data_IF_984123828265
#
_entry.id   IF_984123828265
#
_cell.length_a   1.000
_cell.length_b   1.000
_cell.length_c   1.000
_cell.angle_alpha   90.00
_cell.angle_beta   90.00
_cell.angle_gamma   90.00
#
_symmetry.space_group_name_H-M   'P 1'
#
loop_
_entity.id
_entity.type
_entity.pdbx_description
1 polymer ?
#
# COMPACT_ATOMS: atom_id res chain seq x y z
N UNK A 1 39.03 51.22 14.05
CA UNK A 1 37.68 50.99 14.06
C UNK A 1 37.05 50.50 12.72
N UNK A 2 36.95 49.45 12.00
CA UNK A 2 36.57 48.78 10.71
C UNK A 2 35.93 47.65 11.05
N UNK A 3 34.51 47.61 11.27
CA UNK A 3 33.66 45.94 11.21
C UNK A 3 33.21 45.72 9.83
N UNK A 4 33.78 44.44 9.99
CA UNK A 4 33.33 43.76 8.10
C UNK A 4 32.60 42.41 8.65
N UNK A 5 31.97 42.32 8.02
CA UNK A 5 30.70 41.53 7.53
C UNK A 5 30.76 40.15 8.01
N UNK A 6 30.11 39.30 8.78
CA UNK A 6 30.05 37.85 9.16
C UNK A 6 29.94 37.02 7.49
N UNK A 7 30.78 36.33 7.42
CA UNK A 7 30.58 35.40 6.02
C UNK A 7 29.03 34.60 5.37
N UNK A 8 28.87 34.34 4.67
CA UNK A 8 27.27 34.24 4.02
C UNK A 8 27.88 32.69 4.54
N UNK A 9 26.39 31.98 5.30
CA UNK A 9 26.20 30.57 5.15
C UNK A 9 25.20 30.40 4.24
N UNK A 10 26.29 29.81 2.82
CA UNK A 10 25.70 28.87 1.90
C UNK A 10 25.05 27.71 2.16
N UNK A 11 23.63 28.29 1.97
CA UNK A 11 22.26 27.01 2.13
C UNK A 11 23.08 25.70 1.07
N UNK A 12 23.43 24.99 1.73
CA UNK A 12 23.19 23.75 1.34
C UNK A 12 21.75 23.10 1.09
N UNK A 13 21.29 23.47 -0.26
CA UNK A 13 20.33 23.27 -0.75
C UNK A 13 20.63 21.67 -1.76
N UNK A 14 21.00 20.91 -1.03
CA UNK A 14 21.06 19.59 -1.54
C UNK A 14 19.56 19.02 -1.60
N UNK A 15 19.63 19.16 -3.09
CA UNK A 15 17.93 18.71 -3.72
C UNK A 15 17.05 17.35 -3.17
N UNK A 16 16.11 17.41 -1.73
CA UNK A 16 15.79 16.53 -1.39
C UNK A 16 15.23 15.48 -2.31
N UNK A 17 16.04 14.66 -3.08
CA UNK A 17 15.78 13.80 -3.59
C UNK A 17 14.38 12.80 -3.41
N UNK A 18 14.04 13.27 -2.24
CA UNK A 18 12.37 12.35 -1.60
C UNK A 18 11.15 12.96 -2.06
N UNK A 19 11.63 14.65 -2.38
CA UNK A 19 10.39 14.97 -3.30
C UNK A 19 9.98 14.55 -4.62
N UNK A 20 10.77 14.29 -5.41
CA UNK A 20 10.93 13.62 -7.14
C UNK A 20 9.97 12.39 -7.29
N UNK A 21 9.21 11.69 -6.52
CA UNK A 21 7.91 10.61 -7.05
C UNK A 21 6.59 10.87 -6.60
N UNK A 22 6.14 10.24 -7.63
CA UNK A 22 6.09 11.08 -8.94
C UNK A 22 4.92 11.87 -8.94
N UNK A 23 5.52 13.17 -9.25
CA UNK A 23 5.13 14.83 -9.31
C UNK A 23 5.69 15.14 -10.87
N UNK A 24 6.65 14.23 -11.55
CA UNK A 24 6.76 14.11 -13.00
C UNK A 24 6.50 12.79 -13.64
N UNK A 25 6.16 13.18 -15.12
CA UNK A 25 5.42 11.99 -15.66
C UNK A 25 6.65 10.93 -16.25
N UNK A 26 6.62 9.62 -15.92
CA UNK A 26 7.96 8.61 -16.35
C UNK A 26 8.31 9.35 -17.75
N UNK A 27 9.64 9.26 -17.85
CA UNK A 27 10.64 9.31 -19.03
C UNK A 27 10.29 8.10 -20.06
N UNK A 28 10.61 8.77 -20.73
CA UNK A 28 10.20 7.66 -22.25
C UNK A 28 10.79 6.62 -22.33
N UNK A 29 11.95 6.29 -21.08
CA UNK A 29 12.78 5.29 -21.43
C UNK A 29 11.99 4.13 -20.13
N UNK A 30 11.58 5.09 -19.19
CA UNK A 30 10.94 4.33 -17.85
C UNK A 30 9.73 3.73 -18.76
N UNK A 31 8.86 4.32 -19.02
CA UNK A 31 7.45 3.90 -19.97
C UNK A 31 7.85 2.40 -20.85
N UNK A 32 8.90 2.39 -21.53
CA UNK A 32 9.21 1.32 -21.88
C UNK A 32 9.84 0.07 -21.40
N UNK A 33 10.94 0.50 -20.16
CA UNK A 33 10.86 -0.56 -19.41
C UNK A 33 9.23 -0.96 -18.72
N UNK A 34 8.77 -0.33 -18.34
CA UNK A 34 7.25 -0.69 -17.64
C UNK A 34 6.11 -1.46 -18.39
N UNK A 35 6.14 -1.07 -19.95
CA UNK A 35 5.75 -1.92 -20.90
C UNK A 35 5.92 -3.27 -21.10
N UNK A 36 7.42 -3.29 -21.09
CA UNK A 36 7.83 -4.55 -21.54
C UNK A 36 7.61 -5.51 -20.19
N UNK A 37 7.94 -4.76 -19.32
CA UNK A 37 7.99 -5.96 -17.35
C UNK A 37 5.93 -6.43 -17.73
N UNK A 38 5.49 -4.79 -17.63
CA UNK A 38 3.83 -5.51 -17.80
C UNK A 38 3.59 -6.75 -18.74
N UNK A 39 4.05 -6.74 -20.37
CA UNK A 39 3.92 -7.48 -20.78
C UNK A 39 5.17 -9.05 -19.98
N UNK A 40 5.69 -9.26 -19.70
CA UNK A 40 6.16 -10.06 -19.24
C UNK A 40 5.76 -10.56 -18.06
N UNK A 41 5.04 -9.99 -17.00
CA UNK A 41 4.45 -10.62 -16.22
C UNK A 41 3.33 -11.43 -16.44
N UNK A 42 2.40 -10.11 -17.62
CA UNK A 42 1.00 -11.02 -18.14
C UNK A 42 1.29 -12.10 -18.92
N UNK A 43 2.72 -12.20 -19.99
CA UNK A 43 2.50 -13.79 -20.36
C UNK A 43 3.03 -15.17 -19.44
N UNK A 44 3.42 -14.30 -18.23
CA UNK A 44 4.39 -15.48 -17.87
C UNK A 44 2.64 -15.84 -16.91
N UNK A 45 1.88 -14.87 -16.20
CA UNK A 45 0.47 -15.07 -15.97
C UNK A 45 -0.55 -15.88 -16.83
N UNK A 46 -0.30 -16.27 -18.17
CA UNK A 46 -1.41 -16.40 -19.13
C UNK A 46 -0.98 -17.76 -19.44
N UNK A 47 0.80 -18.15 -19.47
CA UNK A 47 0.82 -19.39 -19.73
C UNK A 47 0.45 -20.31 -18.15
N UNK A 48 0.97 -19.85 -17.16
CA UNK A 48 0.41 -20.52 -15.64
C UNK A 48 -0.91 -20.63 -16.40
N UNK A 49 -1.78 -19.84 -16.54
CA UNK A 49 -2.91 -19.67 -16.43
C UNK A 49 -3.95 -21.35 -17.46
N UNK A 50 -2.74 -21.22 -18.89
CA UNK A 50 -3.64 -22.20 -19.33
C UNK A 50 -3.12 -23.66 -19.68
N UNK A 51 -1.32 -23.74 -18.52
CA UNK A 51 -1.51 -25.00 -17.44
C UNK A 51 -1.95 -25.76 -16.70
N UNK A 52 -2.69 -24.25 -15.69
CA UNK A 52 -4.31 -25.13 -15.21
C UNK A 52 -5.07 -25.11 -15.92
N UNK A 53 -5.64 -24.81 -16.64
CA UNK A 53 -6.30 -25.08 -17.75
C UNK A 53 -6.17 -26.47 -18.39
N UNK A 54 -5.33 -26.84 -18.75
CA UNK A 54 -4.93 -27.88 -19.28
C UNK A 54 -4.66 -29.19 -18.57
N UNK A 55 -4.53 -29.16 -17.27
CA UNK A 55 -4.32 -30.11 -15.98
C UNK A 55 -5.11 -30.22 -15.52
N UNK A 56 -6.50 -29.67 -15.77
CA UNK A 56 -8.08 -29.97 -14.85
C UNK A 56 -7.70 -29.58 -13.66
N UNK A 57 -7.35 -28.37 -13.48
CA UNK A 57 -6.82 -27.49 -11.73
C UNK A 57 -7.35 -26.17 -11.69
N UNK A 58 -7.03 -26.20 -10.77
CA UNK A 58 -8.41 -24.56 -10.27
C UNK A 58 -7.46 -23.73 -10.64
N UNK A 59 -8.34 -22.58 -10.77
CA UNK A 59 -8.65 -20.95 -10.87
C UNK A 59 -7.49 -20.35 -10.97
N UNK A 60 -6.86 -19.99 -11.60
CA UNK A 60 -5.18 -18.96 -11.59
C UNK A 60 -5.37 -17.79 -10.33
N UNK A 61 -4.46 -18.03 -9.41
CA UNK A 61 -4.69 -17.50 -7.96
C UNK A 61 -4.40 -16.05 -8.17
N UNK A 62 -4.25 -15.30 -9.51
CA UNK A 62 -3.59 -13.52 -9.97
C UNK A 62 -4.18 -13.66 -11.60
N UNK A 63 -4.97 -12.55 -11.08
CA UNK A 63 -5.48 -11.47 -12.41
C UNK A 63 -4.19 -11.91 -13.73
N UNK A 64 -4.61 -11.89 -14.79
CA UNK A 64 -3.42 -12.14 -15.90
C UNK A 64 -2.88 -10.61 -16.09
N UNK A 65 -3.37 -9.61 -15.67
CA UNK A 65 -2.95 -8.41 -15.99
C UNK A 65 -2.74 -7.90 -14.81
N UNK A 66 -1.74 -7.50 -14.46
CA UNK A 66 -1.05 -6.66 -13.15
C UNK A 66 -2.27 -5.61 -12.86
N UNK A 67 -2.94 -5.71 -11.58
CA UNK A 67 -3.87 -4.42 -11.15
C UNK A 67 -2.89 -2.92 -11.12
N UNK A 68 -3.91 -1.98 -11.16
CA UNK A 68 -3.00 -0.60 -10.45
C UNK A 68 -1.83 -0.41 -10.04
N UNK A 69 -1.72 -1.54 -8.62
CA UNK A 69 -1.20 -1.23 -7.26
C UNK A 69 0.35 -2.15 -7.51
N UNK A 70 0.17 -3.50 -8.47
CA UNK A 70 1.25 -3.56 -9.52
C UNK A 70 1.85 -2.94 -10.18
N UNK A 71 1.20 -2.52 -10.86
CA UNK A 71 1.97 -1.56 -11.67
C UNK A 71 2.40 -0.13 -11.21
N UNK A 72 2.12 0.50 -10.17
CA UNK A 72 2.73 1.30 -9.40
C UNK A 72 4.22 0.31 -8.31
N UNK A 73 4.24 -0.73 -8.41
CA UNK A 73 5.49 -1.68 -7.85
C UNK A 73 6.25 -1.78 -9.10
N UNK A 74 5.97 -1.87 -9.88
CA UNK A 74 6.60 -2.38 -11.68
C UNK A 74 6.97 -0.61 -11.62
N UNK A 75 6.59 0.42 -11.47
CA UNK A 75 7.19 1.64 -12.16
C UNK A 75 8.65 1.87 -10.92
N UNK A 76 8.15 1.89 -9.58
CA UNK A 76 8.90 1.87 -8.97
C UNK A 76 10.33 1.37 -9.00
N UNK A 77 9.90 0.24 -9.58
CA UNK A 77 11.20 -0.89 -9.57
C UNK A 77 12.09 -0.29 -10.90
N UNK A 78 11.22 0.01 -11.84
CA UNK A 78 11.75 0.37 -13.21
C UNK A 78 12.22 1.95 -13.21
N UNK A 79 12.07 2.87 -12.25
CA UNK A 79 12.86 3.70 -11.94
C UNK A 79 14.04 3.74 -11.02
N UNK A 80 14.25 2.77 -10.15
CA UNK A 80 15.05 2.32 -9.68
C UNK A 80 16.06 1.55 -10.40
N UNK A 81 15.65 1.00 -11.13
CA UNK A 81 16.89 -0.38 -11.66
C UNK A 81 16.93 0.11 -13.20
N UNK A 82 16.00 1.07 -13.96
CA UNK A 82 16.01 0.53 -15.39
C UNK A 82 15.78 -0.52 -15.97
N UNK A 83 16.58 -0.44 -17.56
CA UNK A 83 17.25 -1.16 -18.25
C UNK A 83 17.60 -2.59 -17.83
N UNK A 84 18.27 -2.38 -16.61
CA UNK A 84 18.90 -3.54 -15.56
C UNK A 84 17.94 -4.71 -15.19
N UNK A 85 16.74 -3.93 -14.59
CA UNK A 85 15.24 -5.02 -14.38
C UNK A 85 15.42 -5.83 -15.46
N UNK A 86 15.43 -5.65 -16.34
CA UNK A 86 15.05 -6.58 -17.90
C UNK A 86 16.20 -7.79 -17.89
N UNK A 87 17.44 -6.96 -18.09
CA UNK A 87 19.06 -7.03 -18.98
C UNK A 87 19.78 -8.21 -17.76
N UNK A 88 19.31 -7.54 -16.53
CA UNK A 88 20.42 -8.30 -15.43
C UNK A 88 19.61 -9.45 -15.05
N UNK A 89 20.31 -10.82 -15.22
CA UNK A 89 19.75 -11.94 -14.46
C UNK A 89 19.43 -12.10 -13.45
N UNK A 90 19.81 -11.20 -12.61
CA UNK A 90 19.71 -11.35 -11.31
C UNK A 90 18.60 -10.94 -10.42
N UNK A 91 17.43 -10.01 -11.47
CA UNK A 91 16.36 -9.34 -11.23
C UNK A 91 15.46 -11.01 -11.80
N UNK A 92 15.77 -11.95 -12.72
CA UNK A 92 14.96 -12.80 -13.00
C UNK A 92 13.90 -13.49 -11.83
N UNK A 93 14.51 -13.59 -10.65
CA UNK A 93 13.65 -14.35 -8.93
C UNK A 93 12.45 -13.16 -8.65
N UNK A 94 13.18 -11.87 -9.09
CA UNK A 94 11.72 -10.76 -8.85
C UNK A 94 10.37 -10.42 -9.66
N UNK A 95 10.96 -11.01 -11.15
CA UNK A 95 10.18 -10.81 -12.33
C UNK A 95 9.20 -12.22 -12.08
N UNK A 96 10.03 -13.38 -11.24
CA UNK A 96 9.09 -14.90 -11.17
C UNK A 96 8.09 -14.58 -10.33
N UNK A 97 9.26 -14.01 -8.91
CA UNK A 97 7.89 -13.68 -7.99
C UNK A 97 6.74 -12.58 -7.97
N UNK A 98 7.05 -11.68 -8.38
CA UNK A 98 5.75 -10.82 -9.37
C UNK A 98 4.80 -11.68 -9.98
N UNK A 99 4.98 -12.58 -11.29
CA UNK A 99 4.03 -12.93 -11.64
C UNK A 99 3.57 -14.44 -11.16
N UNK A 100 4.29 -14.89 -9.78
CA UNK A 100 3.78 -16.12 -9.33
C UNK A 100 3.12 -15.36 -7.73
N UNK A 101 3.20 -14.54 -7.63
CA UNK A 101 2.71 -14.34 -5.91
C UNK A 101 1.81 -12.85 -5.98
N UNK A 102 2.08 -11.74 -7.21
CA UNK A 102 2.13 -10.37 -7.26
C UNK A 102 3.28 -9.61 -6.99
N UNK A 103 3.20 -8.26 -7.13
CA UNK A 103 3.95 -6.84 -6.54
C UNK A 103 4.09 -7.02 -5.19
N UNK A 104 2.34 -6.48 -4.89
CA UNK A 104 2.41 -6.49 -3.47
C UNK A 104 2.94 -6.96 -2.51
N UNK A 105 2.84 -8.75 -2.61
CA UNK A 105 3.21 -9.60 -1.89
C UNK A 105 5.02 -9.29 -1.82
N UNK A 106 5.81 -8.90 -2.86
CA UNK A 106 7.13 -8.55 -2.88
C UNK A 106 7.32 -8.04 -2.04
N UNK A 107 7.09 -6.55 -2.06
CA UNK A 107 6.76 -5.34 -1.09
C UNK A 107 7.35 -6.05 -0.23
N UNK A 108 5.94 -6.49 0.72
CA UNK A 108 5.68 -7.23 2.14
C UNK A 108 6.73 -7.79 2.06
N UNK A 109 6.96 -8.62 1.31
CA UNK A 109 8.34 -9.36 1.72
C UNK A 109 9.41 -9.32 1.73
N UNK A 110 9.84 -7.85 1.20
CA UNK A 110 11.02 -7.12 1.05
C UNK A 110 11.04 -6.32 2.46
N UNK A 111 9.89 -5.54 2.82
CA UNK A 111 9.80 -4.67 4.08
C UNK A 111 9.80 -5.33 5.55
N UNK A 112 8.68 -6.16 5.80
CA UNK A 112 8.77 -7.55 6.64
C UNK A 112 9.05 -8.54 6.79
N UNK A 113 9.34 -9.09 5.63
CA UNK A 113 9.58 -10.64 5.56
C UNK A 113 10.52 -11.18 5.81
N UNK A 114 11.32 -10.77 6.86
CA UNK A 114 12.73 -10.98 7.06
C UNK A 114 12.72 -11.14 8.46
N UNK A 115 10.79 -11.25 9.90
CA UNK A 115 11.00 -11.55 11.02
C UNK A 115 10.87 -12.66 10.67
N UNK A 116 11.68 -13.05 11.83
CA UNK A 116 11.26 -14.51 12.63
C UNK A 116 10.29 -14.74 13.03
N UNK A 117 9.59 -15.85 12.89
CA UNK A 117 8.46 -16.20 13.35
C UNK A 117 8.83 -17.77 13.98
N UNK A 118 8.22 -18.43 15.29
CA UNK A 118 8.98 -19.55 15.94
C UNK A 118 8.87 -21.02 15.18
N UNK A 119 8.96 -21.12 14.14
CA UNK A 119 8.83 -22.41 13.61
C UNK A 119 10.09 -22.50 12.17
N UNK A 120 10.55 -23.99 12.46
CA UNK A 120 11.56 -24.64 11.62
C UNK A 120 11.47 -23.93 10.34
N UNK A 121 10.66 -24.09 9.28
CA UNK A 121 10.42 -23.80 8.29
C UNK A 121 10.79 -22.31 7.91
N UNK A 122 10.86 -21.53 8.95
CA UNK A 122 10.82 -19.93 9.00
C UNK A 122 12.65 -19.79 8.49
N UNK A 123 13.78 -20.16 8.89
CA UNK A 123 14.73 -20.18 8.57
C UNK A 123 15.38 -20.13 7.13
N UNK A 124 14.55 -20.90 5.91
CA UNK A 124 14.75 -20.73 4.41
C UNK A 124 13.73 -19.56 3.90
N UNK A 125 12.50 -19.38 4.32
CA UNK A 125 11.51 -18.41 4.10
C UNK A 125 12.17 -17.03 4.51
N UNK A 126 12.49 -17.22 5.47
CA UNK A 126 13.50 -15.58 5.52
C UNK A 126 15.13 -15.53 5.16
N UNK A 127 15.87 -16.32 5.33
CA UNK A 127 16.63 -16.35 3.90
C UNK A 127 16.59 -15.81 2.79
N UNK A 128 15.57 -16.23 2.07
CA UNK A 128 14.88 -15.78 0.73
C UNK A 128 14.49 -14.44 0.96
N UNK A 129 13.46 -14.09 1.85
CA UNK A 129 13.71 -12.95 1.99
C UNK A 129 14.64 -11.50 2.15
N UNK A 130 15.45 -11.77 2.85
CA UNK A 130 16.72 -11.71 3.19
C UNK A 130 17.15 -11.43 1.48
N UNK A 131 17.17 -12.58 1.02
CA UNK A 131 18.15 -12.31 -0.45
C UNK A 131 17.32 -11.25 -1.20
N UNK A 132 15.59 -11.58 -1.31
CA UNK A 132 15.16 -10.22 -1.96
C UNK A 132 15.58 -9.01 -1.73
N UNK A 133 15.30 -8.83 0.02
CA UNK A 133 15.78 -7.23 0.69
C UNK A 133 17.08 -6.95 0.06
N UNK A 134 18.21 -7.62 -0.04
CA UNK A 134 19.60 -7.46 -0.59
C UNK A 134 19.19 -6.67 -2.02
N UNK A 135 18.72 -7.70 -2.66
CA UNK A 135 18.54 -7.91 -4.14
C UNK A 135 17.97 -6.23 -4.26
N UNK A 136 16.76 -6.09 -3.92
CA UNK A 136 16.30 -4.64 -4.01
C UNK A 136 15.89 -3.60 -2.87
N UNK A 137 17.69 -3.57 -2.35
CA UNK A 137 17.58 -2.63 -1.36
C UNK A 137 17.86 -1.19 -1.79
N UNK A 138 18.05 -0.89 -3.18
CA UNK A 138 17.83 0.37 -4.29
C UNK A 138 16.26 0.89 -3.94
N UNK A 139 15.36 0.13 -4.41
CA UNK A 139 14.04 0.26 -4.37
C UNK A 139 13.42 0.55 -3.05
N UNK A 140 13.69 0.69 -1.74
CA UNK A 140 13.36 0.19 -0.87
C UNK A 140 12.84 1.67 -0.11
N UNK A 141 13.49 3.03 -0.62
CA UNK A 141 12.67 4.47 -0.60
C UNK A 141 11.50 4.26 -1.61
N UNK A 142 11.37 3.64 -2.52
CA UNK A 142 9.99 3.75 -3.56
C UNK A 142 8.92 2.95 -2.55
N UNK A 143 9.65 1.38 -2.07
CA UNK A 143 8.23 0.92 -1.28
C UNK A 143 7.81 1.26 0.10
N UNK A 144 8.50 2.42 0.79
CA UNK A 144 8.67 2.58 1.53
C UNK A 144 7.20 4.27 1.40
N UNK A 145 7.80 4.99 0.48
CA UNK A 145 6.57 5.81 -0.42
C UNK A 145 5.38 5.06 -0.57
N UNK A 146 5.56 4.24 -1.28
CA UNK A 146 4.07 3.20 -1.79
C UNK A 146 3.61 2.50 -0.49
N UNK A 147 4.18 2.16 0.66
CA UNK A 147 3.45 2.24 1.82
C UNK A 147 2.96 3.04 2.76
N UNK A 148 3.55 4.15 2.87
CA UNK A 148 2.83 5.76 3.28
C UNK A 148 1.67 6.09 2.48
N UNK A 149 1.65 5.54 1.03
CA UNK A 149 0.17 6.28 0.06
C UNK A 149 -0.84 5.53 0.09
N UNK A 150 -0.37 3.92 0.17
CA UNK A 150 -1.46 2.83 -0.02
C UNK A 150 -1.17 2.03 0.99
N UNK A 151 -1.06 2.38 2.44
CA UNK A 151 -0.54 1.34 3.86
C UNK A 151 -2.08 0.25 3.82
N UNK A 152 -3.14 0.65 3.32
CA UNK A 152 -4.03 -0.87 3.28
C UNK A 152 -3.61 -1.81 2.52
N UNK A 153 -3.07 -1.73 1.55
CA UNK A 153 -2.78 -2.41 0.66
C UNK A 153 -1.46 -3.18 0.94
N UNK A 154 -0.65 -2.52 1.47
CA UNK A 154 1.01 -2.95 1.46
C UNK A 154 1.48 -3.13 3.09
N UNK A 155 0.26 -3.20 4.18
CA UNK A 155 1.10 -2.88 5.45
C UNK A 155 0.19 -4.68 5.45
N UNK A 156 -0.58 -5.44 4.92
CA UNK A 156 -1.83 -6.23 4.87
C UNK A 156 -1.03 -6.99 5.96
N UNK A 157 -0.21 -7.92 5.67
CA UNK A 157 0.84 -8.62 7.06
C UNK A 157 0.95 -8.12 8.43
N UNK A 158 1.45 -6.31 8.25
CA UNK A 158 1.81 -5.86 9.78
C UNK A 158 0.79 -6.10 10.54
N UNK A 159 -0.96 -5.67 9.57
CA UNK A 159 -1.98 -5.65 10.24
C UNK A 159 -2.60 -7.14 10.82
N UNK A 160 -2.10 -7.86 9.89
CA UNK A 160 -2.75 -9.21 10.07
C UNK A 160 -1.99 -9.63 11.83
N UNK A 161 -1.10 -9.27 11.90
CA UNK A 161 0.25 -9.88 13.08
C UNK A 161 -0.50 -8.66 14.08
N UNK A 162 -0.86 -7.61 13.77
CA UNK A 162 -1.70 -6.67 14.56
C UNK A 162 -3.02 -7.46 15.28
N UNK A 163 -3.88 -7.87 14.56
CA UNK A 163 -4.74 -8.18 14.70
C UNK A 163 -4.87 -9.36 15.45
N UNK A 164 -3.96 -10.14 15.31
CA UNK A 164 -3.39 -11.45 15.84
C UNK A 164 -3.23 -11.34 17.72
N UNK A 165 -2.34 -10.08 17.79
CA UNK A 165 -2.03 -9.62 19.06
C UNK A 165 -3.33 -8.70 19.78
N UNK A 166 -4.89 -8.71 19.14
CA UNK A 166 -5.87 -7.91 19.64
C UNK A 166 -5.25 -5.79 19.37
N UNK A 167 -4.57 -5.83 18.79
CA UNK A 167 -3.97 -4.31 18.31
C UNK A 167 -4.91 -4.13 16.93
N UNK A 168 -5.17 -2.36 17.53
CA UNK A 168 -5.73 -1.88 16.17
C UNK A 168 -4.79 -1.62 14.32
N UNK A 169 -5.74 -2.04 13.17
CA UNK A 169 -4.99 -2.21 12.29
C UNK A 169 -4.06 -0.80 11.74
N UNK A 170 -3.41 -1.19 10.90
CA UNK A 170 -2.90 0.12 10.30
C UNK A 170 -3.60 0.70 9.19
N UNK A 171 -4.45 1.91 9.45
CA UNK A 171 -4.72 2.66 8.66
C UNK A 171 -4.31 3.27 8.37
N UNK A 172 -4.10 4.48 6.94
CA UNK A 172 -3.68 5.40 6.03
C UNK A 172 -3.94 6.56 7.33
N UNK A 173 -3.34 7.25 7.38
CA UNK A 173 -3.25 8.67 8.14
C UNK A 173 -4.12 9.60 7.73
N UNK A 174 -5.27 10.12 8.31
CA UNK A 174 -6.46 10.99 7.78
C UNK A 174 -5.66 12.00 7.81
N UNK A 175 -6.31 12.46 6.46
CA UNK A 175 -5.77 13.80 5.81
C UNK A 175 -5.81 14.90 7.00
N UNK A 176 -5.20 15.95 7.34
CA UNK A 176 -5.63 16.83 8.20
C UNK A 176 -6.75 17.69 7.63
N UNK A 177 -7.78 18.73 8.56
CA UNK A 177 -8.51 18.97 8.42
C UNK A 177 -8.37 20.23 7.62
N UNK A 178 -8.69 20.28 6.61
CA UNK A 178 -8.38 21.43 5.88
C UNK A 178 -9.18 22.67 6.20
N UNK A 179 -8.97 23.78 7.29
CA UNK A 179 -8.95 24.74 8.03
C UNK A 179 -9.54 25.87 6.82
N UNK A 180 -10.73 25.86 6.53
CA UNK A 180 -11.04 26.32 5.69
C UNK A 180 -12.61 27.21 5.23
N UNK A 181 -13.05 27.59 6.59
CA UNK A 181 -14.26 28.37 6.91
C UNK A 181 -13.67 29.44 8.06
N UNK A 182 -13.27 30.11 7.34
CA UNK A 182 -13.20 31.20 8.38
C UNK A 182 -14.04 32.19 7.66
N UNK A 183 -15.50 31.95 7.81
CA UNK A 183 -16.23 33.73 7.28
C UNK A 183 -17.04 34.18 8.94
N UNK A 184 -16.41 35.39 9.29
CA UNK A 184 -17.00 35.77 9.97
C UNK A 184 -18.31 36.64 10.25
N UNK A 185 -18.38 37.11 11.38
CA UNK A 185 -19.62 38.00 11.61
C UNK A 185 -20.74 37.93 12.21
N UNK A 186 -20.83 38.18 13.85
CA UNK A 186 -21.77 38.67 14.33
C UNK A 186 -22.79 38.94 13.92
N UNK A 187 -23.56 38.71 15.35
CA UNK A 187 -24.88 39.03 16.17
C UNK A 187 -26.16 39.06 15.61
N UNK A 188 -27.41 38.77 15.92
CA UNK A 188 -28.06 38.86 17.87
C UNK A 188 -28.57 37.93 18.09
N UNK A 189 -28.59 37.92 19.24
CA UNK A 189 -29.41 37.25 20.42
C UNK A 189 -31.10 37.44 20.19
N UNK A 190 -32.11 36.84 19.68
CA UNK A 190 -33.46 37.40 19.53
C UNK A 190 -34.40 36.18 20.77
N UNK A 191 -34.56 36.79 21.86
CA UNK A 191 -35.28 35.97 22.97
C UNK A 191 -36.75 36.11 22.24
N UNK A 192 -37.20 34.80 21.99
CA UNK A 192 -38.75 34.79 22.13
C UNK A 192 -38.98 33.92 22.44
N UNK A 193 -39.80 33.53 23.80
CA UNK A 193 -40.73 32.59 24.76
C UNK A 193 -41.88 31.96 23.69
N UNK A 194 -41.80 30.93 23.89
CA UNK A 194 -43.58 30.41 24.42
C UNK A 194 -43.22 28.60 24.57
N UNK A 195 -43.89 28.12 25.73
CA UNK A 195 -43.79 26.95 26.65
C UNK A 195 -44.98 25.79 25.87
N UNK A 196 -45.43 25.27 26.64
CA UNK A 196 -45.29 23.40 26.36
C UNK A 196 -46.07 22.66 25.55
N UNK A 197 -46.13 21.45 24.90
CA UNK A 197 -46.75 20.78 24.14
C UNK A 197 -47.07 19.39 24.69
N UNK A 198 -47.53 18.73 25.22
CA UNK A 198 -48.17 17.33 25.59
C UNK A 198 -47.87 16.42 24.23
N UNK A 199 -47.26 14.88 25.01
CA UNK A 199 -47.79 14.03 23.84
C UNK A 199 -49.40 13.39 23.69
N UNK A 200 -49.36 12.16 22.71
CA UNK A 200 -48.90 11.13 22.47
C UNK A 200 -48.77 10.57 21.48
N UNK A 201 -47.81 9.20 21.49
CA UNK A 201 -48.08 8.60 19.77
C UNK A 201 -46.97 6.92 20.25
N UNK A 202 -47.99 6.46 20.35
CA UNK A 202 -48.32 4.72 20.67
C UNK A 202 -47.81 4.04 19.23
N UNK A 203 -47.10 3.01 19.52
CA UNK A 203 -47.06 1.93 18.89
C UNK A 203 -45.95 1.15 19.02
N UNK A 204 -46.30 -0.17 20.06
CA UNK A 204 -46.73 -1.34 19.22
C UNK A 204 -45.10 -2.17 18.64
N UNK A 205 -44.83 -2.89 19.10
CA UNK A 205 -45.42 -4.09 19.55
C UNK A 205 -44.52 -5.09 20.32
N UNK A 206 -45.09 -6.11 21.34
CA UNK A 206 -44.87 -7.08 22.34
C UNK A 206 -44.38 -8.07 21.72
N UNK A 207 -43.84 -8.98 22.36
CA UNK A 207 -43.45 -10.09 22.44
C UNK A 207 -43.98 -11.57 22.54
N UNK A 208 -44.24 -12.52 21.29
CA UNK A 208 -44.73 -13.59 22.20
C UNK A 208 -43.83 -14.91 21.14
N UNK A 209 -42.69 -15.55 21.37
CA UNK A 209 -42.31 -16.58 20.80
C UNK A 209 -42.71 -18.01 21.45
N UNK A 210 -43.30 -18.80 20.95
CA UNK A 210 -44.11 -19.82 21.49
C UNK A 210 -43.15 -21.22 22.37
N UNK A 211 -43.43 -21.65 23.29
CA UNK A 211 -43.16 -22.79 23.79
C UNK A 211 -43.65 -24.26 22.60
N UNK A 212 -42.45 -25.23 23.25
CA UNK A 212 -42.81 -26.67 22.37
C UNK A 212 -41.68 -27.24 22.89
N UNK A 213 -42.06 -27.93 24.26
CA UNK A 213 -41.29 -29.07 24.66
C UNK A 213 -41.14 -30.32 23.95
N UNK A 214 -40.04 -31.29 24.50
CA UNK A 214 -40.28 -32.62 24.43
C UNK A 214 -41.24 -33.67 24.11
N UNK A 215 -41.69 -34.67 23.43
CA UNK A 215 -41.30 -36.19 24.33
C UNK A 215 -41.73 -36.78 23.08
#
# INVERSE_FOLDING_TARGET
MAQALPPDHEKNDEPNDFERWPAEAPTAAIARVVLELDEAITLKRRAAAAWLTAHGDAVPLLPVRPSRLELAVVIGLAETYGAALRSARRFLPVLDFTADHGAVKLVQRVMYGARPTTHFDVTAYAAESARLAELLREARPAFEFLCATWPEAFMGQASEALAQLGLPTLRAPTPPPTNGERRGRDKPIDESHDEPGHAPGDAGSDQSDEEGGDA
#
